data_IF_576922291529
#
_entry.id   IF_576922291529
#
_cell.length_a   1.000
_cell.length_b   1.000
_cell.length_c   1.000
_cell.angle_alpha   90.00
_cell.angle_beta   90.00
_cell.angle_gamma   90.00
#
_symmetry.space_group_name_H-M   'P 1'
#
loop_
_entity.id
_entity.type
_entity.pdbx_description
1 polymer ?
#
# COMPACT_ATOMS: atom_id res chain seq x y z
N UNK A 1 -38.05 -26.90 23.50
CA UNK A 1 -37.83 -27.12 22.04
C UNK A 1 -39.04 -26.33 21.19
N UNK A 2 -38.81 -25.81 20.90
CA UNK A 2 -39.02 -24.46 20.02
C UNK A 2 -38.35 -24.14 18.74
N UNK A 3 -39.00 -24.68 17.14
CA UNK A 3 -38.36 -25.15 15.81
C UNK A 3 -37.89 -23.96 15.26
N UNK A 4 -36.63 -24.39 14.82
CA UNK A 4 -35.63 -23.89 14.12
C UNK A 4 -36.65 -23.30 12.76
N UNK A 5 -37.57 -22.59 12.39
CA UNK A 5 -38.43 -22.23 11.29
C UNK A 5 -38.39 -20.50 11.42
N UNK A 6 -37.70 -19.63 12.14
CA UNK A 6 -37.89 -18.09 12.40
C UNK A 6 -36.83 -17.85 12.30
N UNK A 7 -35.87 -17.86 11.77
CA UNK A 7 -34.80 -17.06 11.19
C UNK A 7 -34.53 -16.82 9.58
N UNK A 8 -36.08 -17.39 8.50
CA UNK A 8 -35.70 -17.08 7.28
C UNK A 8 -36.70 -15.74 6.84
N UNK A 9 -37.80 -15.11 7.87
CA UNK A 9 -38.39 -13.76 7.47
C UNK A 9 -37.84 -12.66 7.52
N UNK A 10 -36.99 -12.33 8.73
CA UNK A 10 -35.77 -11.12 8.72
C UNK A 10 -35.18 -11.09 7.42
N UNK A 11 -34.96 -11.59 6.18
CA UNK A 11 -33.86 -11.68 4.97
C UNK A 11 -34.37 -10.33 4.73
N UNK A 12 -35.78 -10.44 4.49
CA UNK A 12 -36.92 -9.40 3.30
C UNK A 12 -37.04 -7.95 3.93
N UNK A 13 -36.98 -7.55 4.56
CA UNK A 13 -37.75 -6.15 5.14
C UNK A 13 -36.40 -4.97 4.71
N UNK A 14 -34.97 -5.14 4.29
CA UNK A 14 -34.55 -3.93 3.92
C UNK A 14 -34.38 -3.72 2.74
N UNK A 15 -34.64 -4.37 1.58
CA UNK A 15 -34.61 -4.28 -0.07
C UNK A 15 -36.16 -3.60 -0.42
N UNK A 16 -35.85 -2.06 0.43
CA UNK A 16 -37.09 -1.21 -1.07
C UNK A 16 -36.10 -0.81 -1.79
N UNK A 17 -36.19 -1.34 -3.16
CA UNK A 17 -36.27 -1.21 -4.27
C UNK A 17 -34.80 -0.65 -5.04
N UNK A 18 -33.81 -1.18 -5.32
CA UNK A 18 -33.70 -0.77 -6.29
C UNK A 18 -32.76 -2.12 -7.35
N UNK A 19 -33.60 -2.36 -7.89
CA UNK A 19 -33.68 -2.94 -8.87
C UNK A 19 -33.38 -2.53 -10.51
N UNK A 20 -32.21 -1.88 -10.98
CA UNK A 20 -31.51 -1.91 -12.14
C UNK A 20 -30.25 -1.87 -11.94
N UNK A 21 -29.18 -2.59 -12.53
CA UNK A 21 -28.08 -2.83 -12.76
C UNK A 21 -26.48 -2.94 -11.86
N UNK A 22 -26.23 -3.68 -11.48
CA UNK A 22 -25.02 -4.15 -10.68
C UNK A 22 -24.14 -3.29 -10.68
N UNK A 23 -24.11 -2.12 -9.83
CA UNK A 23 -23.05 -0.98 -9.77
C UNK A 23 -22.52 -0.90 -8.22
N UNK A 24 -21.22 -1.09 -7.83
CA UNK A 24 -20.68 -1.20 -6.90
C UNK A 24 -21.38 0.13 -5.51
N UNK A 25 -21.45 -0.68 -4.70
CA UNK A 25 -22.53 0.67 -3.38
C UNK A 25 -21.15 1.37 -3.37
N UNK A 26 -21.15 2.57 -3.37
CA UNK A 26 -20.91 4.39 -3.44
C UNK A 26 -21.29 4.65 -1.63
N UNK A 27 -20.06 5.75 -1.45
CA UNK A 27 -20.33 5.89 0.00
C UNK A 27 -19.62 7.90 0.26
N UNK A 28 -20.63 8.40 0.92
CA UNK A 28 -19.94 9.89 1.06
C UNK A 28 -19.69 9.55 2.51
N UNK A 29 -18.49 10.57 2.49
CA UNK A 29 -17.99 10.96 4.05
C UNK A 29 -18.70 12.08 4.86
N UNK A 30 -19.05 12.49 5.56
CA UNK A 30 -19.20 13.41 6.54
C UNK A 30 -18.43 13.72 7.78
N UNK A 31 -17.59 14.97 8.11
CA UNK A 31 -16.65 15.15 9.02
C UNK A 31 -17.20 16.29 9.45
N UNK A 32 -17.77 16.43 11.05
CA UNK A 32 -18.52 16.88 11.34
C UNK A 32 -17.58 17.61 12.55
N UNK A 33 -16.75 18.35 12.65
CA UNK A 33 -16.10 19.64 13.62
C UNK A 33 -15.01 20.42 13.16
N UNK A 34 -15.68 21.38 13.70
CA UNK A 34 -15.09 22.78 13.79
C UNK A 34 -13.44 23.19 13.75
N UNK A 35 -13.15 22.25 14.88
CA UNK A 35 -11.55 22.36 15.06
C UNK A 35 -10.68 21.39 13.82
N UNK A 36 -11.82 20.60 12.86
CA UNK A 36 -11.18 20.44 11.04
C UNK A 36 -11.08 21.58 10.51
N UNK A 37 -12.04 22.33 10.77
CA UNK A 37 -12.37 23.60 9.62
C UNK A 37 -11.28 24.71 9.87
N UNK A 38 -10.84 24.57 11.50
CA UNK A 38 -9.92 25.23 12.24
C UNK A 38 -8.37 25.15 11.73
N UNK A 39 -8.16 23.66 11.14
CA UNK A 39 -7.24 22.63 11.15
C UNK A 39 -6.73 22.88 12.26
N UNK A 40 -7.20 22.71 13.41
CA UNK A 40 -6.44 22.63 14.69
C UNK A 40 -6.34 21.39 14.53
N UNK A 41 -6.70 19.92 14.45
CA UNK A 41 -6.51 18.68 14.22
C UNK A 41 -6.50 18.68 13.11
N UNK A 42 -5.87 17.76 12.56
CA UNK A 42 -5.60 16.78 10.94
C UNK A 42 -6.69 15.64 10.93
N UNK A 43 -7.70 15.88 10.15
CA UNK A 43 -8.40 14.68 9.43
C UNK A 43 -7.54 13.24 9.14
N UNK A 44 -7.60 12.40 10.24
CA UNK A 44 -7.28 11.35 9.64
C UNK A 44 -8.33 9.81 9.49
N UNK A 45 -9.71 10.11 9.77
CA UNK A 45 -10.20 9.58 9.88
C UNK A 45 -10.95 9.01 8.68
N UNK A 46 -11.04 10.36 7.87
CA UNK A 46 -11.84 10.39 6.13
C UNK A 46 -10.48 9.37 5.36
N UNK A 47 -9.34 9.28 5.58
CA UNK A 47 -8.39 8.76 5.68
C UNK A 47 -8.17 6.85 5.14
N UNK A 48 -8.54 6.86 6.42
CA UNK A 48 -8.93 5.92 7.31
C UNK A 48 -9.97 5.01 6.91
N UNK A 49 -11.43 5.96 6.35
CA UNK A 49 -12.31 5.43 5.79
C UNK A 49 -12.10 5.36 4.14
N UNK A 50 -11.64 5.97 3.64
CA UNK A 50 -11.32 5.65 2.44
C UNK A 50 -10.17 4.59 2.12
N UNK A 51 -9.32 3.97 2.88
CA UNK A 51 -8.39 2.89 2.28
C UNK A 51 -9.08 1.97 2.65
N UNK A 52 -10.60 1.46 4.13
CA UNK A 52 -10.91 0.46 4.25
C UNK A 52 -12.24 0.50 3.79
N UNK A 53 -12.80 1.75 3.24
CA UNK A 53 -14.14 0.86 1.56
C UNK A 53 -13.69 0.78 0.71
N UNK A 54 -12.58 1.18 0.30
CA UNK A 54 -11.64 0.95 -0.89
C UNK A 54 -11.46 -1.01 -0.85
N UNK A 55 -10.72 -1.30 -0.01
CA UNK A 55 -10.84 -2.71 -0.11
C UNK A 55 -12.36 -3.35 0.13
N UNK A 56 -13.15 -2.35 0.48
CA UNK A 56 -14.22 -3.84 0.66
C UNK A 56 -15.17 -3.44 -1.15
N UNK A 57 -14.58 -2.33 -1.92
CA UNK A 57 -15.03 -2.35 -3.15
C UNK A 57 -16.32 -1.15 -3.23
N UNK A 58 -16.10 -0.58 -2.07
CA UNK A 58 -17.25 0.80 -2.28
C UNK A 58 -16.10 1.98 -2.45
N UNK A 59 -16.72 2.28 -3.48
CA UNK A 59 -16.16 3.87 -4.34
C UNK A 59 -16.63 5.00 -3.60
N UNK A 60 -15.74 6.08 -2.46
CA UNK A 60 -15.86 6.64 -1.74
C UNK A 60 -16.02 7.75 -2.81
N UNK A 61 -17.02 8.71 -3.16
CA UNK A 61 -17.55 9.55 -4.04
C UNK A 61 -17.51 10.99 -3.53
N UNK A 62 -17.15 11.12 -2.32
CA UNK A 62 -17.35 12.70 -1.86
C UNK A 62 -16.98 12.96 -0.24
N UNK A 63 -16.29 13.65 0.24
CA UNK A 63 -16.14 14.21 1.43
C UNK A 63 -16.37 15.40 1.53
N UNK A 64 -17.12 15.32 2.90
CA UNK A 64 -17.15 16.92 3.27
C UNK A 64 -16.75 16.97 4.85
N UNK A 65 -16.30 17.97 5.08
CA UNK A 65 -15.99 18.66 6.40
C UNK A 65 -17.10 19.79 6.48
N UNK A 66 -18.18 19.82 7.71
CA UNK A 66 -18.77 20.67 8.26
C UNK A 66 -18.91 21.03 9.39
N UNK A 67 -19.03 22.20 9.42
CA UNK A 67 -19.36 22.96 11.29
C UNK A 67 -19.93 21.74 12.08
N UNK A 68 -20.43 22.42 13.41
CA UNK A 68 -20.88 21.87 14.30
C UNK A 68 -22.18 22.63 14.50
N UNK A 69 -23.37 22.43 13.42
CA UNK A 69 -24.53 23.15 13.17
C UNK A 69 -25.59 22.24 13.29
N UNK A 70 -26.79 21.89 13.52
CA UNK A 70 -27.73 21.09 13.55
C UNK A 70 -28.60 21.50 11.88
N UNK A 71 -28.49 22.39 11.44
CA UNK A 71 -28.86 22.73 10.07
C UNK A 71 -27.91 22.57 8.90
N UNK A 72 -26.52 22.35 9.07
CA UNK A 72 -25.60 22.24 8.12
C UNK A 72 -25.54 20.76 8.27
N UNK A 73 -25.52 20.15 9.31
CA UNK A 73 -25.79 18.65 9.46
C UNK A 73 -26.72 17.94 9.13
N UNK A 74 -27.74 18.09 9.06
CA UNK A 74 -29.19 17.89 8.41
C UNK A 74 -29.00 18.14 7.11
N UNK A 75 -29.10 19.17 6.69
CA UNK A 75 -28.97 19.10 5.64
C UNK A 75 -28.01 18.38 4.60
N UNK A 76 -26.75 18.26 4.94
CA UNK A 76 -25.89 17.69 3.70
C UNK A 76 -26.06 15.74 4.30
N UNK A 77 -26.18 15.64 5.55
CA UNK A 77 -26.90 14.38 5.68
C UNK A 77 -28.10 13.95 4.32
N UNK A 78 -28.90 14.45 4.16
CA UNK A 78 -30.53 14.57 3.81
C UNK A 78 -29.78 14.45 2.21
N UNK A 79 -28.89 15.47 1.61
CA UNK A 79 -28.46 15.32 0.21
C UNK A 79 -27.50 14.18 -0.12
N UNK A 80 -26.60 13.50 0.76
CA UNK A 80 -25.43 12.66 0.83
C UNK A 80 -26.58 11.18 0.92
N UNK A 81 -27.79 11.19 1.78
CA UNK A 81 -28.68 9.95 1.78
C UNK A 81 -29.49 9.35 0.87
N UNK A 82 -29.95 10.87 -0.39
CA UNK A 82 -30.35 10.73 -1.66
C UNK A 82 -29.66 9.89 -2.82
N UNK A 83 -28.11 10.31 -2.65
CA UNK A 83 -27.35 10.14 -3.89
C UNK A 83 -26.36 8.70 -3.64
N UNK A 84 -26.13 8.33 -2.35
CA UNK A 84 -25.33 7.39 -2.50
C UNK A 84 -25.84 5.96 -1.68
N UNK A 85 -25.01 5.14 -1.26
CA UNK A 85 -25.43 3.70 -1.07
C UNK A 85 -25.03 3.95 0.64
N UNK A 86 -23.81 4.43 1.23
CA UNK A 86 -23.68 4.79 2.81
C UNK A 86 -23.32 6.21 2.87
N UNK A 87 -23.89 6.89 3.90
CA UNK A 87 -23.31 7.90 4.46
C UNK A 87 -22.80 7.50 5.31
N UNK A 88 -21.38 8.15 5.80
CA UNK A 88 -20.74 7.79 7.25
C UNK A 88 -20.01 8.92 8.04
N UNK A 89 -20.27 9.10 8.61
CA UNK A 89 -20.40 10.73 9.48
C UNK A 89 -18.97 10.36 10.92
N UNK A 90 -18.31 10.93 10.75
CA UNK A 90 -17.47 11.31 12.23
C UNK A 90 -17.75 12.65 13.10
N UNK A 91 -17.34 12.33 14.16
CA UNK A 91 -17.72 13.63 15.12
C UNK A 91 -18.80 14.20 15.47
N UNK A 92 -19.06 14.97 16.39
CA UNK A 92 -20.19 16.04 17.19
C UNK A 92 -21.25 14.65 17.58
N UNK A 93 -20.93 14.01 18.66
CA UNK A 93 -21.78 13.09 19.54
C UNK A 93 -21.06 12.55 20.85
N UNK A 94 -20.16 13.67 21.48
CA UNK A 94 -19.77 13.46 22.75
C UNK A 94 -20.96 14.40 24.00
N UNK A 95 -20.58 14.69 24.95
CA UNK A 95 -21.22 15.34 26.18
C UNK A 95 -21.34 16.80 25.77
N UNK A 96 -20.54 17.97 25.03
CA UNK A 96 -20.38 19.21 25.40
C UNK A 96 -21.40 19.38 23.86
N UNK A 97 -21.58 20.89 24.29
CA UNK A 97 -22.94 21.51 23.91
C UNK A 97 -22.86 21.77 22.03
N UNK A 98 -21.73 21.36 21.86
CA UNK A 98 -21.61 21.88 20.30
C UNK A 98 -21.55 20.36 19.54
N UNK A 99 -21.44 18.97 20.30
CA UNK A 99 -21.73 17.78 19.96
C UNK A 99 -23.15 17.27 19.37
N UNK A 100 -23.43 17.99 18.34
CA UNK A 100 -25.13 18.00 17.71
C UNK A 100 -24.98 17.44 16.74
N UNK A 101 -24.19 16.33 16.34
CA UNK A 101 -24.73 15.09 15.31
C UNK A 101 -25.94 14.40 15.34
N UNK A 102 -26.53 13.97 16.25
CA UNK A 102 -27.66 13.49 16.41
C UNK A 102 -29.13 13.58 16.23
N UNK A 103 -28.60 15.24 16.71
CA UNK A 103 -30.00 16.34 16.60
C UNK A 103 -30.19 16.66 15.42
N UNK A 104 -29.26 16.93 14.95
CA UNK A 104 -28.83 16.95 12.68
C UNK A 104 -29.50 15.88 11.93
N UNK A 105 -29.11 14.47 12.51
CA UNK A 105 -29.67 13.10 11.98
C UNK A 105 -30.81 13.02 12.27
N UNK A 106 -31.79 13.19 13.05
CA UNK A 106 -32.84 13.36 13.50
C UNK A 106 -33.86 14.71 12.45
N UNK A 107 -33.15 15.36 12.41
CA UNK A 107 -34.00 16.60 11.74
C UNK A 107 -33.47 16.16 10.18
N UNK A 108 -32.63 15.51 9.79
CA UNK A 108 -32.57 15.23 8.80
C UNK A 108 -33.95 14.00 7.95
N UNK A 109 -34.17 13.20 8.85
CA UNK A 109 -35.36 11.73 8.56
C UNK A 109 -36.73 12.50 9.35
N UNK A 110 -37.07 13.68 9.61
CA UNK A 110 -37.94 14.33 10.37
C UNK A 110 -38.61 13.18 11.41
N UNK A 111 -37.57 12.88 12.56
CA UNK A 111 -37.46 12.01 13.80
C UNK A 111 -36.84 12.98 15.12
N UNK A 112 -37.66 12.23 16.19
CA UNK A 112 -36.79 12.94 17.32
C UNK A 112 -36.15 11.85 18.00
N UNK A 113 -35.18 12.70 18.91
CA UNK A 113 -34.39 11.94 19.83
C UNK A 113 -34.94 11.49 21.07
N UNK A 114 -34.29 10.14 21.46
CA UNK A 114 -35.09 9.43 22.79
C UNK A 114 -33.78 9.06 23.94
N UNK A 115 -33.96 8.97 25.30
CA UNK A 115 -32.65 8.26 25.62
C UNK A 115 -33.20 6.79 25.20
N UNK A 116 -32.08 6.71 24.72
CA UNK A 116 -31.75 4.92 24.39
C UNK A 116 -31.92 4.36 25.68
N UNK A 117 -32.47 3.22 26.45
CA UNK A 117 -32.01 2.41 27.56
C UNK A 117 -30.87 1.87 27.51
N UNK A 118 -30.17 1.09 26.39
CA UNK A 118 -28.90 0.50 26.56
C UNK A 118 -27.89 1.64 26.40
N UNK A 119 -28.01 2.59 25.90
CA UNK A 119 -27.04 3.62 26.29
C UNK A 119 -27.02 4.39 27.47
N UNK A 120 -27.80 4.85 28.03
CA UNK A 120 -28.20 5.08 29.65
C UNK A 120 -27.58 4.55 30.63
N UNK A 121 -27.56 3.00 30.21
CA UNK A 121 -27.02 1.73 31.25
C UNK A 121 -24.94 2.43 30.39
N UNK A 122 -25.10 2.21 29.12
CA UNK A 122 -23.31 2.17 29.59
C UNK A 122 -22.78 3.73 29.75
N UNK A 123 -23.26 4.56 29.48
CA UNK A 123 -23.37 5.85 30.18
C UNK A 123 -23.59 6.16 31.98
N UNK A 124 -24.34 5.33 32.47
CA UNK A 124 -24.14 5.17 34.05
C UNK A 124 -22.64 3.83 34.31
N UNK A 125 -22.45 3.08 33.49
CA UNK A 125 -21.24 2.11 34.17
C UNK A 125 -19.83 3.09 34.01
N UNK A 126 -19.81 3.55 32.65
CA UNK A 126 -18.75 4.12 32.27
C UNK A 126 -18.28 5.13 32.62
N UNK A 127 -19.05 6.32 33.16
CA UNK A 127 -18.51 7.37 33.73
C UNK A 127 -18.73 7.27 35.15
N UNK A 128 -19.38 6.36 35.54
CA UNK A 128 -19.79 6.27 37.16
C UNK A 128 -20.68 7.27 37.46
N UNK A 129 -21.70 7.48 36.97
CA UNK A 129 -22.67 8.35 37.28
C UNK A 129 -23.83 7.92 37.49
N UNK A 130 -24.44 8.30 38.47
CA UNK A 130 -25.98 8.22 39.19
C UNK A 130 -27.06 9.57 38.77
N UNK A 131 -26.26 10.58 38.90
CA UNK A 131 -26.70 11.30 38.44
C UNK A 131 -27.60 11.59 37.14
N UNK A 132 -28.97 11.87 36.80
CA UNK A 132 -29.32 12.39 35.89
C UNK A 132 -29.33 13.27 35.36
N UNK A 133 -28.49 14.92 36.07
CA UNK A 133 -29.14 15.73 35.90
C UNK A 133 -27.16 16.04 34.58
N UNK A 134 -26.48 14.81 34.78
CA UNK A 134 -24.82 15.05 34.34
C UNK A 134 -25.74 15.08 32.31
N UNK A 135 -24.51 15.64 31.70
CA UNK A 135 -24.42 16.46 30.56
C UNK A 135 -23.71 15.14 29.68
N UNK A 136 -23.19 14.11 30.54
CA UNK A 136 -23.23 12.90 29.84
C UNK A 136 -24.47 12.08 28.61
N UNK A 137 -25.29 11.99 29.60
CA UNK A 137 -26.32 11.58 29.26
C UNK A 137 -27.07 11.95 27.91
N UNK A 138 -26.36 13.06 26.99
CA UNK A 138 -26.87 13.51 25.70
C UNK A 138 -25.87 12.55 24.55
N UNK A 139 -25.56 12.04 25.06
CA UNK A 139 -24.97 11.15 24.07
C UNK A 139 -25.36 9.70 23.87
N UNK A 140 -26.49 9.55 24.54
CA UNK A 140 -27.86 8.53 24.96
C UNK A 140 -29.08 8.96 24.44
N UNK A 141 -29.20 10.46 24.07
CA UNK A 141 -30.09 10.90 23.15
C UNK A 141 -29.86 10.81 21.84
N UNK A 142 -30.51 9.15 20.76
CA UNK A 142 -30.10 9.21 19.47
C UNK A 142 -31.95 9.30 18.88
N UNK A 143 -31.68 9.50 17.88
CA UNK A 143 -33.07 9.34 16.86
C UNK A 143 -33.94 7.75 16.99
N UNK A 144 -34.67 8.54 17.24
CA UNK A 144 -36.24 7.03 17.49
C UNK A 144 -36.08 6.01 16.77
N UNK A 145 -35.83 6.14 15.52
CA UNK A 145 -35.96 5.15 14.43
C UNK A 145 -34.17 4.14 14.03
N UNK A 146 -33.61 5.27 14.91
CA UNK A 146 -31.54 4.75 14.52
C UNK A 146 -31.61 3.64 15.51
N UNK A 147 -31.36 2.44 14.71
CA UNK A 147 -29.99 1.21 15.27
C UNK A 147 -29.32 1.22 16.10
N UNK A 148 -29.19 1.08 16.92
CA UNK A 148 -27.92 0.61 17.84
C UNK A 148 -26.79 -0.62 17.33
N UNK A 149 -25.70 -0.37 17.01
CA UNK A 149 -24.76 -1.47 16.16
C UNK A 149 -23.75 -1.55 17.10
N UNK A 150 -23.22 -2.96 17.91
CA UNK A 150 -22.57 -3.54 18.67
C UNK A 150 -21.51 -4.47 17.85
N UNK A 151 -19.93 -3.88 18.18
CA UNK A 151 -18.63 -4.63 17.94
C UNK A 151 -18.92 -6.42 18.74
N UNK A 152 -19.06 -7.15 17.55
CA UNK A 152 -18.90 -8.51 18.21
C UNK A 152 -17.06 -8.87 18.73
N UNK A 153 -17.20 -9.03 20.10
CA UNK A 153 -15.74 -9.12 20.62
C UNK A 153 -15.94 -10.52 21.38
N UNK A 154 -15.15 -11.74 20.90
CA UNK A 154 -15.44 -13.24 21.33
C UNK A 154 -15.24 -13.29 23.01
N UNK A 155 -14.69 -12.38 23.63
CA UNK A 155 -14.47 -12.33 25.22
C UNK A 155 -15.54 -11.46 25.81
N UNK A 156 -16.56 -12.18 26.11
CA UNK A 156 -18.02 -12.05 27.09
C UNK A 156 -17.10 -11.23 28.32
N UNK A 157 -17.17 -10.17 28.46
CA UNK A 157 -17.54 -9.03 29.67
C UNK A 157 -17.09 -7.69 29.41
N UNK A 158 -16.24 -7.10 28.29
CA UNK A 158 -16.05 -5.78 27.94
C UNK A 158 -17.14 -5.24 26.69
N UNK A 159 -17.89 -6.05 26.27
CA UNK A 159 -18.94 -5.67 25.26
C UNK A 159 -19.48 -4.38 24.93
N UNK A 160 -18.73 -3.23 25.65
CA UNK A 160 -19.69 -2.14 25.04
C UNK A 160 -18.92 -0.76 24.37
N UNK A 161 -17.51 -1.02 24.39
CA UNK A 161 -16.63 0.41 24.04
C UNK A 161 -16.81 0.80 22.48
N UNK A 162 -17.56 0.20 21.67
CA UNK A 162 -17.01 0.56 20.40
C UNK A 162 -18.20 0.61 19.62
N UNK A 163 -19.25 1.12 19.95
CA UNK A 163 -20.76 1.32 19.27
C UNK A 163 -20.86 2.38 18.16
N UNK A 164 -22.11 2.55 17.24
CA UNK A 164 -22.21 3.50 16.13
C UNK A 164 -23.90 2.91 16.14
N UNK A 165 -24.59 4.28 15.57
CA UNK A 165 -25.70 3.97 15.12
C UNK A 165 -26.14 3.68 13.95
N UNK A 166 -26.71 3.55 13.29
CA UNK A 166 -27.42 3.71 12.10
C UNK A 166 -28.61 3.39 11.58
N UNK A 167 -29.31 4.89 10.96
CA UNK A 167 -30.74 5.19 10.75
C UNK A 167 -30.49 5.11 8.99
N UNK A 168 -31.56 4.44 8.16
CA UNK A 168 -31.42 4.42 6.90
C UNK A 168 -30.04 3.86 6.49
N UNK A 169 -29.77 4.64 5.61
CA UNK A 169 -28.00 4.39 4.88
C UNK A 169 -26.89 5.58 5.78
N UNK A 170 -27.76 6.03 6.69
CA UNK A 170 -26.23 6.60 7.79
C UNK A 170 -26.04 6.22 8.39
N UNK A 171 -24.45 6.07 8.69
CA UNK A 171 -23.59 5.31 9.74
C UNK A 171 -22.91 6.33 10.32
N UNK A 172 -23.28 6.43 11.99
CA UNK A 172 -22.60 7.37 13.00
C UNK A 172 -21.56 7.24 13.54
N UNK A 173 -20.20 7.98 13.81
CA UNK A 173 -18.84 7.17 14.19
C UNK A 173 -19.05 8.64 15.07
N UNK A 174 -17.99 8.60 16.55
CA UNK A 174 -17.19 9.78 17.24
C UNK A 174 -15.53 10.00 16.16
N UNK A 175 -15.66 10.92 16.60
CA UNK A 175 -14.80 12.07 16.13
C UNK A 175 -13.38 11.70 16.62
N UNK A 176 -13.05 11.24 18.15
CA UNK A 176 -11.88 10.80 18.13
C UNK A 176 -11.29 9.85 17.77
N UNK A 177 -10.18 9.67 16.46
CA UNK A 177 -9.56 8.63 16.25
C UNK A 177 -9.54 6.91 17.04
N UNK A 178 -9.13 7.28 18.41
CA UNK A 178 -9.05 6.03 18.85
C UNK A 178 -10.49 5.52 19.11
N UNK A 179 -11.27 6.19 19.35
CA UNK A 179 -12.84 5.28 19.47
C UNK A 179 -13.27 5.40 17.90
N UNK A 180 -13.30 5.95 16.90
CA UNK A 180 -13.40 6.18 15.56
C UNK A 180 -12.88 4.39 15.01
N UNK A 181 -11.93 4.32 14.83
CA UNK A 181 -11.39 3.09 14.38
C UNK A 181 -11.47 2.02 14.83
N UNK A 182 -11.96 2.13 15.74
CA UNK A 182 -12.12 0.93 16.78
C UNK A 182 -13.88 0.07 16.33
N UNK A 183 -14.92 1.27 16.43
CA UNK A 183 -15.70 1.21 15.85
C UNK A 183 -16.52 0.60 14.82
N UNK A 184 -15.40 1.76 13.76
CA UNK A 184 -15.68 1.03 12.39
C UNK A 184 -15.14 0.01 11.89
N UNK A 185 -14.12 -0.65 12.47
CA UNK A 185 -13.20 -1.80 12.32
C UNK A 185 -15.11 -2.58 12.35
N UNK A 186 -15.79 -2.84 13.05
CA UNK A 186 -16.68 -3.21 12.78
C UNK A 186 -17.54 -3.41 11.95
N UNK A 187 -17.70 -2.00 11.28
CA UNK A 187 -18.68 -2.19 9.89
C UNK A 187 -17.54 -2.55 9.09
N UNK A 188 -16.04 -2.09 8.81
CA UNK A 188 -15.32 -2.31 8.10
C UNK A 188 -15.33 -4.18 8.24
N UNK A 189 -15.81 -5.37 9.11
CA UNK A 189 -15.78 -6.87 9.13
C UNK A 189 -17.21 -6.92 8.53
N UNK A 190 -18.25 -6.43 8.31
CA UNK A 190 -19.43 -6.43 7.75
C UNK A 190 -19.41 -6.28 6.80
N UNK A 191 -18.85 -5.49 6.47
CA UNK A 191 -18.77 -5.35 4.72
C UNK A 191 -18.11 -5.76 3.77
N UNK A 192 -16.80 -6.27 4.65
CA UNK A 192 -15.56 -7.13 3.89
C UNK A 192 -16.58 -8.29 3.39
N UNK A 193 -17.46 -8.64 4.36
CA UNK A 193 -18.04 -10.61 3.92
C UNK A 193 -18.58 -10.06 2.99
N UNK A 194 -18.98 -9.13 2.15
CA UNK A 194 -19.59 -9.48 0.59
C UNK A 194 -18.72 -9.71 -0.14
N UNK A 195 -17.44 -10.28 -0.29
CA UNK A 195 -16.09 -9.86 -1.00
C UNK A 195 -16.25 -9.45 -1.87
N UNK A 196 -16.53 -8.05 -1.95
CA UNK A 196 -16.62 -7.30 -3.17
C UNK A 196 -15.31 -6.48 -3.78
N UNK A 197 -14.52 -6.33 -4.40
CA UNK A 197 -13.15 -5.88 -4.35
C UNK A 197 -12.84 -5.02 -5.89
N UNK A 198 -12.33 -4.12 -5.76
CA UNK A 198 -11.67 -3.37 -7.08
C UNK A 198 -10.54 -4.27 -7.40
N UNK A 199 -10.70 -4.62 -9.05
CA UNK A 199 -9.43 -5.24 -9.36
C UNK A 199 -8.70 -4.28 -10.12
N UNK A 200 -7.76 -3.68 -9.87
CA UNK A 200 -6.69 -3.02 -10.37
C UNK A 200 -5.69 -3.85 -11.31
N UNK A 201 -5.61 -3.10 -12.49
CA UNK A 201 -4.25 -3.72 -13.57
C UNK A 201 -3.04 -2.33 -13.75
N UNK A 202 -2.10 -2.31 -13.98
CA UNK A 202 -1.17 -1.20 -14.91
C UNK A 202 -0.67 -1.79 -15.69
N UNK A 203 -0.43 -0.85 -16.84
CA UNK A 203 0.28 -0.75 -18.04
C UNK A 203 1.20 0.14 -17.97
N UNK A 204 2.84 -0.21 -18.41
CA UNK A 204 3.60 0.59 -18.51
C UNK A 204 4.01 1.12 -20.03
N UNK A 205 4.38 2.25 -19.99
CA UNK A 205 4.32 2.88 -20.90
C UNK A 205 5.34 3.76 -21.15
N UNK A 206 6.96 3.42 -22.16
CA UNK A 206 7.99 3.89 -22.74
C UNK A 206 7.38 5.90 -23.67
N UNK A 207 6.87 6.14 -24.03
CA UNK A 207 6.47 7.27 -24.05
C UNK A 207 5.85 8.25 -23.30
N UNK A 208 6.16 10.01 -23.50
CA UNK A 208 5.25 10.84 -22.73
C UNK A 208 3.78 10.58 -23.55
N UNK A 209 3.20 11.23 -22.27
CA UNK A 209 1.59 11.27 -21.97
C UNK A 209 1.17 11.44 -23.24
N UNK A 210 1.67 12.67 -23.99
CA UNK A 210 1.12 13.54 -24.92
C UNK A 210 0.69 12.19 -26.03
N UNK A 211 2.02 11.16 -26.37
CA UNK A 211 1.72 10.27 -27.19
C UNK A 211 0.79 9.35 -27.06
N UNK A 212 -0.15 9.12 -25.88
CA UNK A 212 -1.31 8.27 -25.54
C UNK A 212 -2.20 8.90 -25.13
N UNK A 213 -2.58 10.44 -25.15
CA UNK A 213 -3.55 11.12 -24.23
C UNK A 213 -5.08 10.73 -24.63
N UNK A 214 -4.37 10.56 -26.11
CA UNK A 214 -5.97 10.86 -27.13
C UNK A 214 -6.53 9.90 -26.93
N UNK A 215 -5.94 8.44 -27.10
CA UNK A 215 -6.21 6.72 -27.21
C UNK A 215 -6.79 6.87 -25.98
N UNK A 216 -6.58 7.01 -24.72
CA UNK A 216 -6.90 7.14 -23.42
C UNK A 216 -7.95 7.60 -22.66
N UNK A 217 -8.35 8.98 -23.42
CA UNK A 217 -9.51 9.83 -23.85
C UNK A 217 -10.76 9.17 -24.46
N UNK A 218 -10.19 8.28 -25.36
CA UNK A 218 -11.41 7.65 -26.09
C UNK A 218 -11.76 6.62 -24.95
N UNK A 219 -10.65 5.86 -24.67
CA UNK A 219 -11.31 4.72 -24.02
C UNK A 219 -12.39 4.92 -22.65
N UNK A 220 -11.70 6.13 -21.82
CA UNK A 220 -12.21 6.34 -20.84
C UNK A 220 -14.45 6.83 -21.20
N UNK A 221 -14.44 7.91 -22.39
CA UNK A 221 -16.05 7.78 -22.83
C UNK A 221 -16.28 6.39 -22.85
N UNK A 222 -15.46 5.53 -23.94
CA UNK A 222 -15.93 4.24 -24.44
C UNK A 222 -16.62 3.38 -22.59
N UNK A 223 -15.64 3.07 -21.73
CA UNK A 223 -15.75 3.02 -20.84
C UNK A 223 -16.09 3.35 -19.41
N UNK A 224 -16.97 3.95 -18.97
CA UNK A 224 -17.55 4.50 -18.14
C UNK A 224 -17.84 4.17 -16.67
N UNK A 225 -17.78 2.31 -16.58
CA UNK A 225 -17.59 2.09 -15.48
C UNK A 225 -15.95 1.21 -15.07
N UNK A 226 -14.91 1.68 -15.71
CA UNK A 226 -13.49 1.88 -15.67
C UNK A 226 -12.84 3.05 -15.40
N UNK A 227 -12.40 2.78 -14.09
CA UNK A 227 -11.74 4.30 -13.80
C UNK A 227 -10.32 3.74 -14.76
N UNK A 228 -9.69 5.00 -15.34
CA UNK A 228 -8.36 5.01 -15.34
C UNK A 228 -7.49 6.26 -15.25
N UNK A 229 -6.27 6.14 -14.27
CA UNK A 229 -5.42 6.76 -13.99
C UNK A 229 -3.93 6.79 -14.78
N UNK A 230 -3.19 8.06 -15.08
CA UNK A 230 -2.28 8.07 -15.98
C UNK A 230 -1.51 8.93 -14.88
N UNK A 231 -0.44 8.23 -15.02
CA UNK A 231 0.95 9.08 -13.93
C UNK A 231 2.32 8.73 -14.66
N UNK A 232 2.49 10.17 -14.65
CA UNK A 232 3.76 10.40 -15.42
C UNK A 232 5.54 9.65 -14.47
N UNK A 233 6.26 9.16 -15.24
CA UNK A 233 7.06 8.95 -13.69
C UNK A 233 8.43 9.50 -14.66
N UNK A 234 9.23 10.33 -13.73
CA UNK A 234 10.93 10.99 -13.83
C UNK A 234 11.85 10.00 -13.72
N UNK A 235 13.10 10.15 -14.22
CA UNK A 235 14.00 9.48 -14.15
C UNK A 235 13.49 7.75 -13.99
N UNK A 236 12.82 7.19 -14.62
CA UNK A 236 12.38 5.98 -14.99
C UNK A 236 13.18 5.39 -16.02
N UNK A 237 13.82 4.52 -16.58
CA UNK A 237 14.50 3.66 -17.41
C UNK A 237 13.65 2.86 -18.28
N UNK A 238 12.80 1.88 -17.61
CA UNK A 238 12.06 1.19 -18.21
C UNK A 238 10.47 1.74 -18.91
N UNK A 239 10.19 2.33 -18.39
CA UNK A 239 9.10 3.16 -18.60
C UNK A 239 8.91 4.80 -18.24
N UNK A 240 8.43 5.70 -18.93
CA UNK A 240 8.14 7.43 -18.84
C UNK A 240 6.33 7.45 -18.18
N UNK A 241 5.57 6.63 -17.98
CA UNK A 241 4.70 6.66 -17.46
C UNK A 241 4.06 5.58 -16.88
N UNK A 242 2.95 4.97 -16.39
CA UNK A 242 2.18 4.06 -16.28
C UNK A 242 0.45 4.70 -16.14
N UNK A 243 -0.24 3.33 -16.79
CA UNK A 243 -1.63 3.40 -16.77
C UNK A 243 -2.21 2.08 -15.87
N UNK A 244 -3.32 2.92 -14.76
CA UNK A 244 -3.85 2.00 -14.01
C UNK A 244 -5.06 2.02 -14.92
N UNK A 245 -5.67 0.67 -14.64
CA UNK A 245 -6.70 0.57 -15.47
C UNK A 245 -7.94 -0.43 -13.83
N UNK A 246 -8.95 -0.19 -13.43
CA UNK A 246 -9.49 -0.09 -12.63
C UNK A 246 -10.92 -0.49 -13.02
N UNK A 247 -11.53 -1.64 -12.52
CA UNK A 247 -13.24 -1.56 -12.48
C UNK A 247 -13.54 -3.23 -11.35
N UNK A 248 -14.47 -3.15 -11.08
CA UNK A 248 -15.12 -4.20 -10.41
C UNK A 248 -15.47 -5.32 -11.29
N UNK A 249 -15.03 -5.59 -12.72
CA UNK A 249 -15.36 -6.27 -13.65
C UNK A 249 -13.72 -6.84 -14.10
N UNK A 250 -13.67 -7.61 -14.09
CA UNK A 250 -12.20 -8.33 -15.01
C UNK A 250 -12.77 -8.73 -16.37
N UNK A 251 -13.86 -8.17 -16.53
CA UNK A 251 -13.55 -8.48 -18.15
C UNK A 251 -14.02 -7.26 -18.37
N UNK A 252 -14.22 -6.23 -17.92
CA UNK A 252 -14.19 -4.95 -18.39
C UNK A 252 -13.22 -4.22 -18.66
N UNK A 253 -12.24 -4.54 -17.46
CA UNK A 253 -10.58 -4.31 -17.41
C UNK A 253 -9.91 -4.95 -18.91
N UNK A 254 -9.96 -6.26 -19.05
CA UNK A 254 -9.70 -6.54 -20.45
C UNK A 254 -10.47 -5.86 -21.33
N UNK A 255 -11.18 -5.88 -21.64
CA UNK A 255 -11.63 -5.13 -22.72
C UNK A 255 -11.06 -3.83 -23.20
N UNK A 256 -11.23 -3.28 -22.01
CA UNK A 256 -11.07 -1.82 -22.00
C UNK A 256 -9.42 -1.98 -22.00
N UNK A 257 -8.73 -2.38 -21.29
CA UNK A 257 -7.18 -2.64 -21.65
C UNK A 257 -6.66 -2.57 -23.13
N UNK A 258 -7.58 -3.82 -23.95
CA UNK A 258 -7.23 -4.53 -25.18
C UNK A 258 -7.51 -3.03 -26.40
N UNK A 259 -8.95 -2.27 -25.87
CA UNK A 259 -9.04 -1.36 -26.55
C UNK A 259 -8.17 -0.16 -26.86
N UNK A 260 -7.71 -0.30 -25.36
CA UNK A 260 -6.00 1.35 -24.99
C UNK A 260 -5.27 0.64 -26.24
N UNK A 261 -4.87 -0.76 -25.75
CA UNK A 261 -3.51 -1.00 -26.37
C UNK A 261 -3.67 -0.65 -27.58
N UNK A 262 -4.95 -1.37 -28.21
CA UNK A 262 -5.09 -1.21 -29.67
C UNK A 262 -5.40 0.76 -30.48
N UNK A 263 -5.59 1.41 -29.90
CA UNK A 263 -6.09 2.64 -30.26
C UNK A 263 -4.33 3.57 -29.45
N UNK A 264 -3.47 2.57 -29.07
CA UNK A 264 -2.12 3.44 -29.11
C UNK A 264 -1.05 2.93 -30.04
N UNK A 265 -0.13 2.83 -30.17
CA UNK A 265 0.77 2.69 -31.48
C UNK A 265 1.59 1.18 -30.14
N UNK A 266 1.67 0.09 -30.88
CA UNK A 266 1.91 -0.57 -30.46
C UNK A 266 3.40 -1.40 -29.65
N UNK A 267 3.91 -0.01 -30.00
CA UNK A 267 5.87 -0.19 -29.58
C UNK A 267 6.01 0.47 -27.97
N UNK A 268 4.70 0.83 -27.58
CA UNK A 268 5.30 2.16 -26.59
C UNK A 268 4.64 0.96 -25.07
N UNK A 269 4.37 0.04 -25.48
CA UNK A 269 4.03 -0.43 -23.88
C UNK A 269 4.94 -1.48 -23.54
N UNK A 270 5.85 -1.46 -22.22
CA UNK A 270 6.41 -2.20 -21.88
C UNK A 270 5.66 -3.50 -20.55
N UNK A 271 6.53 -4.47 -20.79
CA UNK A 271 6.11 -5.35 -19.54
C UNK A 271 7.28 -5.03 -18.65
N UNK A 272 6.44 -5.12 -17.32
CA UNK A 272 7.93 -4.41 -16.23
C UNK A 272 6.97 -4.61 -14.98
N UNK A 273 7.83 -5.75 -14.38
CA UNK A 273 7.67 -6.06 -12.71
C UNK A 273 8.42 -5.19 -12.08
N UNK A 274 7.86 -4.61 -10.90
CA UNK A 274 7.61 -3.65 -9.52
C UNK A 274 8.33 -4.47 -8.60
N UNK A 275 8.49 -5.75 -8.43
CA UNK A 275 8.52 -6.70 -7.65
C UNK A 275 9.40 -7.61 -7.55
N UNK A 276 10.63 -7.34 -8.71
CA UNK A 276 11.84 -8.47 -9.21
C UNK A 276 12.42 -9.88 -7.74
N UNK A 277 12.17 -8.97 -6.71
CA UNK A 277 12.64 -9.90 -5.31
C UNK A 277 11.71 -10.62 -4.94
N UNK A 278 10.22 -10.65 -5.69
CA UNK A 278 9.09 -11.51 -4.94
C UNK A 278 9.05 -12.77 -5.58
N UNK A 279 9.23 -13.79 -5.34
CA UNK A 279 8.92 -14.96 -6.07
C UNK A 279 9.96 -15.07 -7.22
N UNK A 280 11.23 -14.70 -6.91
CA UNK A 280 12.53 -14.06 -7.72
C UNK A 280 13.40 -15.76 -8.13
N UNK A 281 13.11 -17.23 -7.53
CA UNK A 281 13.32 -18.22 -7.83
C UNK A 281 12.77 -18.47 -9.18
N UNK A 282 11.36 -18.14 -9.01
CA UNK A 282 10.63 -18.47 -10.39
C UNK A 282 10.84 -17.87 -11.53
N UNK A 283 11.06 -16.44 -11.01
CA UNK A 283 11.45 -15.83 -12.54
C UNK A 283 12.82 -16.15 -12.78
N UNK A 284 13.86 -16.42 -11.89
CA UNK A 284 15.35 -16.82 -12.62
C UNK A 284 14.76 -17.67 -13.28
N UNK A 285 14.11 -19.08 -13.10
CA UNK A 285 14.31 -20.02 -14.16
C UNK A 285 13.64 -20.28 -15.10
N UNK A 286 12.65 -18.94 -15.44
CA UNK A 286 11.77 -18.76 -16.43
C UNK A 286 12.71 -17.87 -17.20
N UNK A 287 13.55 -17.46 -16.68
CA UNK A 287 14.94 -16.38 -17.39
C UNK A 287 15.39 -17.66 -17.75
N UNK A 288 16.60 -18.58 -16.88
CA UNK A 288 17.25 -19.95 -17.28
C UNK A 288 16.89 -19.89 -18.33
N UNK A 289 14.82 -20.87 -18.98
CA UNK A 289 14.92 -21.43 -20.15
C UNK A 289 14.75 -20.81 -21.07
N UNK A 290 14.69 -19.43 -21.27
CA UNK A 290 14.68 -18.39 -22.36
C UNK A 290 15.95 -17.86 -22.75
N UNK A 291 17.25 -18.29 -21.61
CA UNK A 291 18.26 -17.79 -22.59
C UNK A 291 19.03 -18.73 -22.97
N UNK A 292 20.56 -18.13 -23.86
CA UNK A 292 21.29 -18.91 -24.54
C UNK A 292 22.41 -19.44 -23.74
N UNK A 293 22.97 -18.22 -23.11
CA UNK A 293 24.66 -18.73 -22.10
C UNK A 293 23.81 -18.93 -20.18
N UNK A 294 22.63 -20.23 -20.38
CA UNK A 294 22.16 -20.06 -19.23
C UNK A 294 23.72 -20.80 -17.65
N UNK A 295 24.34 -21.45 -18.18
CA UNK A 295 25.40 -21.90 -17.83
C UNK A 295 26.09 -20.92 -16.87
N UNK A 296 26.26 -19.81 -17.43
CA UNK A 296 27.23 -18.93 -16.85
C UNK A 296 25.98 -18.28 -15.63
N UNK A 297 25.09 -17.82 -15.96
CA UNK A 297 24.22 -17.66 -14.52
C UNK A 297 24.02 -18.28 -13.62
N UNK A 298 23.89 -19.90 -13.90
CA UNK A 298 24.07 -21.03 -13.05
C UNK A 298 25.68 -21.39 -12.38
N UNK A 299 26.62 -20.83 -13.24
CA UNK A 299 28.07 -20.74 -12.39
C UNK A 299 28.25 -19.73 -11.20
N UNK A 300 27.45 -18.78 -11.57
CA UNK A 300 27.87 -17.62 -10.60
C UNK A 300 26.88 -17.58 -9.55
N UNK A 301 25.39 -18.21 -9.55
CA UNK A 301 24.22 -18.64 -8.23
C UNK A 301 25.40 -20.25 -7.50
N UNK A 302 26.06 -21.42 -8.25
CA UNK A 302 26.94 -22.07 -7.40
C UNK A 302 28.04 -21.51 -6.78
N UNK A 303 28.88 -20.64 -7.21
CA UNK A 303 29.87 -19.82 -6.56
C UNK A 303 29.67 -19.29 -5.46
N UNK A 304 28.19 -18.62 -5.50
CA UNK A 304 27.64 -18.01 -4.51
C UNK A 304 27.58 -18.97 -3.26
N UNK A 305 27.08 -19.94 -3.69
CA UNK A 305 26.88 -21.05 -2.52
C UNK A 305 28.29 -21.76 -1.52
N UNK A 306 29.55 -21.83 -2.61
CA UNK A 306 30.55 -21.91 -2.05
C UNK A 306 31.01 -21.29 -1.31
N UNK A 307 30.92 -19.98 -1.79
CA UNK A 307 31.35 -18.26 -0.78
C UNK A 307 30.56 -18.58 0.68
N UNK A 308 29.26 -18.34 0.21
CA UNK A 308 28.50 -17.83 1.75
C UNK A 308 27.67 -18.97 2.18
N UNK A 309 28.91 -20.00 3.11
CA UNK A 309 28.23 -20.45 3.78
C UNK A 309 27.80 -20.04 5.47
N UNK A 310 27.65 -18.74 5.31
CA UNK A 310 27.61 -18.24 6.38
C UNK A 310 27.16 -16.67 5.57
N UNK A 311 26.10 -15.95 5.51
CA UNK A 311 26.13 -14.86 5.23
C UNK A 311 26.17 -13.07 6.06
N UNK A 312 26.27 -14.17 7.61
CA UNK A 312 26.88 -12.61 8.51
C UNK A 312 28.33 -11.83 8.12
N UNK A 313 29.45 -13.14 7.48
CA UNK A 313 30.27 -13.14 6.95
C UNK A 313 30.79 -12.39 5.40
N UNK A 314 29.62 -12.06 4.92
CA UNK A 314 29.79 -11.43 3.42
C UNK A 314 29.01 -10.21 3.23
N UNK A 315 29.63 -9.48 3.04
CA UNK A 315 28.55 -8.05 2.71
C UNK A 315 28.95 -7.53 1.22
N UNK A 316 28.14 -6.84 0.51
CA UNK A 316 27.81 -6.82 -1.10
C UNK A 316 28.20 -5.14 -1.28
N UNK A 317 29.03 -4.80 -2.20
CA UNK A 317 29.30 -3.49 -2.70
C UNK A 317 27.77 -2.98 -3.24
N UNK A 318 27.60 -1.85 -3.58
CA UNK A 318 26.54 -1.31 -3.57
C UNK A 318 26.90 0.31 -4.33
N UNK A 319 26.67 0.40 -5.15
CA UNK A 319 27.31 2.08 -5.88
C UNK A 319 26.46 2.13 -7.28
N UNK A 320 25.33 1.72 -7.55
CA UNK A 320 24.13 2.18 -8.25
C UNK A 320 24.29 1.52 -10.05
N UNK A 321 25.52 1.06 -10.18
CA UNK A 321 25.64 0.80 -10.95
C UNK A 321 24.06 -0.98 -11.63
N UNK A 322 24.50 -1.27 -12.66
CA UNK A 322 23.43 -2.73 -12.85
C UNK A 322 23.96 -3.45 -12.24
N UNK A 323 25.65 -3.87 -12.66
CA UNK A 323 26.25 -4.98 -12.30
C UNK A 323 25.85 -4.99 -10.23
N UNK A 324 25.86 -3.56 -9.72
CA UNK A 324 25.64 -4.31 -8.26
C UNK A 324 24.36 -5.04 -7.94
N UNK A 325 23.28 -4.00 -9.19
CA UNK A 325 22.04 -5.12 -8.73
C UNK A 325 22.04 -6.62 -9.21
N UNK A 326 22.72 -6.81 -10.03
CA UNK A 326 22.83 -7.89 -10.68
C UNK A 326 22.75 -9.13 -9.42
N UNK A 327 24.51 -8.37 -8.50
CA UNK A 327 24.96 -9.23 -7.33
C UNK A 327 24.17 -9.38 -6.08
N UNK A 328 23.70 -8.27 -5.81
CA UNK A 328 22.37 -8.13 -4.24
C UNK A 328 21.39 -8.67 -5.31
N UNK A 329 20.63 -9.12 -6.39
CA UNK A 329 19.59 -9.64 -7.01
C UNK A 329 20.14 -11.29 -7.29
N UNK A 330 21.13 -11.40 -7.10
CA UNK A 330 21.38 -13.35 -7.06
C UNK A 330 21.82 -13.52 -5.93
N UNK A 331 22.31 -12.98 -5.02
CA UNK A 331 22.62 -13.05 -3.09
C UNK A 331 21.03 -12.89 -2.53
N UNK A 332 19.86 -12.46 -3.27
CA UNK A 332 18.73 -13.02 -2.72
C UNK A 332 18.10 -14.08 -3.41
N UNK A 333 17.91 -14.32 -4.64
CA UNK A 333 17.61 -15.82 -5.20
C UNK A 333 18.20 -16.49 -4.20
N UNK A 334 19.86 -16.87 -4.00
CA UNK A 334 20.48 -17.77 -3.24
C UNK A 334 19.87 -17.59 -1.89
N UNK A 335 19.67 -16.70 -1.20
CA UNK A 335 19.37 -16.53 0.40
C UNK A 335 17.62 -17.28 0.60
N UNK A 336 17.06 -16.93 -0.74
CA UNK A 336 15.75 -17.50 -0.71
C UNK A 336 16.09 -18.87 -0.90
N UNK A 337 16.25 -19.37 -1.52
CA UNK A 337 16.38 -20.82 -2.36
C UNK A 337 17.11 -21.73 -0.77
N UNK A 338 18.01 -21.06 -0.35
CA UNK A 338 18.34 -21.86 1.47
C UNK A 338 17.76 -21.33 2.94
N UNK A 339 16.43 -20.55 2.65
CA UNK A 339 15.86 -20.22 3.76
C UNK A 339 16.75 -19.52 4.48
N UNK A 340 17.54 -18.58 4.23
CA UNK A 340 17.93 -18.15 5.70
C UNK A 340 17.18 -16.67 5.50
N UNK A 341 16.93 -16.68 6.99
CA UNK A 341 16.49 -15.56 7.92
C UNK A 341 17.25 -14.07 7.52
N UNK A 342 18.29 -14.02 7.83
CA UNK A 342 19.44 -12.83 8.24
C UNK A 342 19.18 -12.43 7.03
N UNK A 343 19.56 -10.52 7.21
CA UNK A 343 19.54 -10.21 6.36
C UNK A 343 20.94 -9.99 5.51
N UNK A 344 20.52 -9.19 3.90
CA UNK A 344 21.66 -9.60 3.08
C UNK A 344 22.38 -8.03 3.64
N UNK A 345 23.71 -8.13 3.69
CA UNK A 345 24.72 -7.14 4.36
C UNK A 345 24.98 -5.84 3.29
N UNK A 346 24.95 -4.78 3.44
CA UNK A 346 25.81 -4.30 2.01
C UNK A 346 26.33 -3.30 2.25
N UNK A 347 27.22 -3.13 1.34
CA UNK A 347 28.14 -1.57 1.52
C UNK A 347 28.08 -0.85 0.69
N UNK A 348 27.84 0.68 1.06
CA UNK A 348 28.05 1.73 0.59
C UNK A 348 29.11 3.00 0.68
N UNK A 349 30.04 3.25 -0.01
CA UNK A 349 30.82 3.56 -0.20
C UNK A 349 30.78 5.23 -0.67
N UNK A 350 30.14 6.21 0.57
CA UNK A 350 29.53 7.30 0.29
C UNK A 350 30.63 8.57 -0.05
N UNK A 351 31.02 9.15 -1.47
CA UNK A 351 32.18 9.87 -1.97
C UNK A 351 31.61 11.40 -2.26
N UNK A 352 30.21 11.64 -2.38
CA UNK A 352 29.75 12.71 -2.57
C UNK A 352 28.27 12.71 -2.65
N UNK A 353 27.85 14.06 -2.32
CA UNK A 353 26.31 14.08 -2.16
C UNK A 353 25.75 14.16 -3.52
N UNK A 354 24.66 12.32 -4.21
CA UNK A 354 24.52 12.04 -4.96
C UNK A 354 22.62 11.49 -4.58
N UNK A 355 21.67 12.66 -4.64
CA UNK A 355 20.65 12.47 -4.69
C UNK A 355 19.58 10.98 -5.16
N UNK A 356 20.41 11.24 -6.38
CA UNK A 356 20.29 9.91 -7.25
C UNK A 356 20.48 8.52 -6.69
N UNK A 357 21.56 8.55 -6.38
CA UNK A 357 21.96 7.16 -5.36
C UNK A 357 21.78 6.76 -3.82
N UNK A 358 21.36 7.85 -2.87
CA UNK A 358 20.82 7.84 -2.05
C UNK A 358 19.26 7.14 -1.79
N UNK A 359 18.61 8.05 -3.37
CA UNK A 359 17.52 7.38 -3.58
C UNK A 359 17.33 6.00 -4.00
N UNK A 360 18.32 5.73 -5.03
CA UNK A 360 18.45 4.27 -5.12
C UNK A 360 18.93 3.04 -4.25
N UNK A 361 20.22 3.53 -3.26
CA UNK A 361 20.21 2.86 -2.15
C UNK A 361 18.89 2.64 -1.38
N UNK A 362 17.95 3.40 -1.14
CA UNK A 362 16.92 3.93 -0.23
C UNK A 362 15.65 2.46 -1.00
N UNK A 363 15.65 2.40 -2.32
CA UNK A 363 14.42 1.54 -3.10
C UNK A 363 15.37 -0.06 -2.78
N UNK A 364 16.67 0.11 -3.01
CA UNK A 364 17.35 -1.44 -2.88
C UNK A 364 16.94 -2.09 -1.28
N UNK A 365 17.51 -1.25 0.05
CA UNK A 365 16.50 -1.83 1.03
C UNK A 365 15.30 -1.94 1.26
N UNK A 366 14.22 -1.43 0.77
CA UNK A 366 13.04 -1.27 0.76
C UNK A 366 13.09 -3.15 0.24
N UNK A 367 13.29 -3.05 -1.52
CA UNK A 367 12.72 -4.16 -1.63
C UNK A 367 13.11 -5.26 -1.16
N UNK A 368 14.69 -5.66 -1.03
CA UNK A 368 15.59 -6.20 -0.78
C UNK A 368 15.99 -6.66 0.84
N UNK A 369 14.85 -5.94 1.33
CA UNK A 369 15.09 -5.98 2.89
C UNK A 369 16.66 -6.13 3.65
N UNK A 370 17.43 -4.90 3.57
CA UNK A 370 18.85 -4.92 3.56
C UNK A 370 19.42 -4.16 4.89
N UNK A 371 20.56 -4.79 5.24
CA UNK A 371 20.95 -3.80 5.98
C UNK A 371 22.40 -3.35 5.46
N UNK A 372 22.79 -1.78 5.36
CA UNK A 372 23.27 -1.19 4.85
C UNK A 372 24.07 -0.50 5.73
N UNK A 373 25.61 -0.61 5.42
CA UNK A 373 26.74 0.24 6.02
C UNK A 373 27.17 1.30 5.59
N UNK A 374 27.27 2.32 5.71
CA UNK A 374 27.96 3.52 4.81
C UNK A 374 29.18 4.00 5.32
N UNK A 375 29.82 3.76 4.20
CA UNK A 375 31.51 4.31 4.46
C UNK A 375 31.59 5.53 4.18
N UNK A 376 31.84 5.93 4.91
CA UNK A 376 32.74 7.62 4.57
C UNK A 376 33.83 7.97 5.05
N UNK A 377 34.70 7.40 4.06
CA UNK A 377 36.39 7.55 4.35
C UNK A 377 36.74 7.95 2.82
N UNK A 378 37.91 8.51 2.74
CA UNK A 378 38.94 8.60 2.03
C UNK A 378 39.36 7.23 0.74
N UNK A 379 39.85 7.10 -0.48
CA UNK A 379 39.62 5.63 -0.74
C UNK A 379 40.29 4.51 0.01
N UNK A 380 41.89 5.32 0.13
CA UNK A 380 43.09 4.53 0.88
C UNK A 380 41.86 3.52 2.12
N UNK A 381 40.90 4.58 2.76
CA UNK A 381 40.91 4.02 4.14
C UNK A 381 39.68 3.17 4.57
N UNK A 382 38.61 3.11 3.04
CA UNK A 382 37.45 2.93 3.43
C UNK A 382 37.58 1.17 3.77
N UNK A 383 38.05 0.41 3.22
CA UNK A 383 38.38 -1.24 3.91
C UNK A 383 38.75 -1.27 5.01
N UNK A 384 39.59 -0.58 5.36
CA UNK A 384 40.15 -0.64 6.97
C UNK A 384 38.88 -0.01 7.91
N UNK A 385 38.43 1.01 7.43
CA UNK A 385 36.75 1.47 8.17
C UNK A 385 35.41 0.45 7.96
N UNK A 386 35.18 -0.23 7.15
CA UNK A 386 34.71 -1.36 6.61
C UNK A 386 34.78 -2.49 7.57
N UNK A 387 35.93 -3.07 7.86
CA UNK A 387 36.40 -4.17 9.06
C UNK A 387 36.17 -3.92 10.14
N UNK A 388 36.50 -2.62 10.58
CA UNK A 388 36.25 -1.67 12.03
C UNK A 388 34.33 -2.12 12.03
N UNK A 389 34.12 -1.63 11.11
CA UNK A 389 32.73 -1.51 11.67
C UNK A 389 32.08 -2.69 11.24
N UNK A 390 32.57 -3.67 10.53
CA UNK A 390 32.06 -5.43 10.44
C UNK A 390 33.43 -6.23 10.85
N UNK A 391 33.34 -6.26 11.95
CA UNK A 391 34.80 -7.25 12.81
C UNK A 391 34.84 -8.75 11.80
N UNK A 392 33.69 -9.04 11.81
CA UNK A 392 33.47 -10.69 11.24
C UNK A 392 33.33 -10.47 9.58
N UNK A 393 33.39 -9.79 9.01
CA UNK A 393 33.48 -9.65 7.50
C UNK A 393 34.46 -10.37 6.91
N UNK A 394 33.97 -11.25 6.16
CA UNK A 394 35.20 -11.98 5.31
C UNK A 394 35.32 -12.03 3.95
N UNK A 395 34.23 -11.78 3.33
CA UNK A 395 33.98 -11.47 2.06
C UNK A 395 33.29 -10.34 1.56
N UNK A 396 33.94 -9.67 0.46
CA UNK A 396 33.44 -8.38 -0.12
C UNK A 396 32.86 -8.71 -1.65
N UNK A 397 31.75 -9.07 -1.67
CA UNK A 397 30.90 -9.36 -2.99
C UNK A 397 31.31 -7.82 -3.85
N UNK A 398 31.56 -8.23 -5.16
CA UNK A 398 31.30 -6.74 -5.86
C UNK A 398 31.21 -7.47 -7.53
N UNK A 399 30.26 -6.56 -8.53
CA UNK A 399 30.26 -7.03 -9.69
C UNK A 399 30.85 -6.26 -10.57
N UNK A 400 31.66 -6.67 -11.73
CA UNK A 400 32.70 -6.24 -12.29
C UNK A 400 32.88 -7.04 -13.59
N UNK A 401 32.44 -6.90 -14.85
CA UNK A 401 32.65 -7.27 -16.15
C UNK A 401 34.05 -7.05 -16.34
N UNK A 402 35.16 -7.98 -16.30
CA UNK A 402 36.38 -8.37 -17.03
C UNK A 402 36.54 -8.09 -18.26
N UNK A 403 36.81 -6.97 -18.77
CA UNK A 403 37.59 -6.69 -20.02
C UNK A 403 38.59 -7.33 -21.03
N UNK A 404 38.52 -7.69 -21.95
CA UNK A 404 39.30 -8.66 -22.24
C UNK A 404 40.96 -7.95 -22.98
N UNK A 405 42.29 -8.16 -22.17
CA UNK A 405 43.13 -7.68 -22.11
C UNK A 405 43.40 -6.53 -21.13
N UNK A 406 42.64 -6.29 -20.16
CA UNK A 406 43.43 -5.57 -19.06
C UNK A 406 43.17 -7.00 -17.40
N UNK A 407 44.57 -7.04 -17.36
CA UNK A 407 45.14 -7.27 -16.12
C UNK A 407 45.13 -6.20 -15.11
N UNK A 408 44.99 -5.10 -15.47
CA UNK A 408 45.33 -3.95 -15.25
C UNK A 408 44.08 -3.39 -14.13
N UNK A 409 43.15 -4.06 -13.62
CA UNK A 409 42.29 -3.44 -12.88
C UNK A 409 41.86 -4.48 -11.72
N UNK A 410 42.55 -5.77 -11.38
CA UNK A 410 43.34 -6.44 -10.50
C UNK A 410 44.10 -5.27 -9.65
N UNK A 411 44.60 -4.11 -10.01
CA UNK A 411 45.12 -3.13 -9.32
C UNK A 411 44.56 -2.24 -8.49
N UNK A 412 43.08 -1.67 -8.53
CA UNK A 412 42.82 -1.08 -7.71
C UNK A 412 41.92 -1.49 -6.45
N UNK A 413 41.97 -2.87 -6.52
CA UNK A 413 41.66 -3.82 -5.26
C UNK A 413 42.72 -5.08 -5.26
N UNK A 414 43.84 -5.17 -5.92
CA UNK A 414 44.59 -5.82 -5.37
C UNK A 414 45.79 -4.99 -4.24
N UNK A 415 45.72 -3.77 -4.56
CA UNK A 415 46.33 -2.58 -3.77
C UNK A 415 45.64 -2.54 -2.39
N UNK A 416 44.44 -3.13 -2.60
CA UNK A 416 43.61 -3.33 -0.76
C UNK A 416 43.46 -4.80 -0.37
N UNK A 417 43.76 -5.85 -1.13
CA UNK A 417 44.68 -7.04 -0.61
C UNK A 417 45.49 -7.49 0.36
N UNK A 418 46.09 -6.17 0.76
CA UNK A 418 46.95 -5.71 1.76
C UNK A 418 46.32 -5.86 3.63
N UNK A 419 45.10 -6.22 3.72
CA UNK A 419 44.98 -7.40 5.04
C UNK A 419 44.39 -8.49 5.18
N UNK A 420 45.21 -9.51 5.52
CA UNK A 420 44.82 -10.62 5.64
C UNK A 420 43.54 -11.03 5.87
N UNK A 421 42.56 -10.54 6.67
CA UNK A 421 41.41 -10.70 7.14
C UNK A 421 39.59 -10.43 5.89
N UNK A 422 40.18 -9.98 4.85
CA UNK A 422 38.87 -9.49 4.05
C UNK A 422 39.04 -10.21 2.38
N UNK A 423 38.87 -10.73 1.87
CA UNK A 423 38.88 -11.24 0.67
C UNK A 423 37.58 -10.77 -0.30
N UNK A 424 37.98 -10.02 -1.44
CA UNK A 424 37.30 -8.93 -2.02
C UNK A 424 36.71 -10.14 -3.69
N UNK A 425 36.13 -10.39 -3.66
CA UNK A 425 35.14 -11.49 -5.08
C UNK A 425 34.41 -10.93 -6.36
N UNK A 426 34.56 -11.15 -7.02
CA UNK A 426 33.83 -10.82 -8.48
C UNK A 426 33.25 -11.69 -8.83
N UNK A 427 31.57 -11.61 -8.47
CA UNK A 427 30.70 -12.39 -9.04
C UNK A 427 30.82 -13.01 -10.15
N UNK A 428 31.01 -12.45 -11.02
CA UNK A 428 31.20 -11.97 -12.90
C UNK A 428 32.12 -12.83 -13.19
N UNK A 429 31.84 -14.52 -13.61
CA UNK A 429 32.89 -15.05 -14.41
C UNK A 429 32.56 -14.92 -15.59
N UNK A 430 33.17 -14.86 -16.65
CA UNK A 430 32.93 -14.96 -18.05
C UNK A 430 31.60 -14.42 -18.31
N UNK A 431 30.78 -13.52 -17.84
CA UNK A 431 29.99 -12.44 -17.87
C UNK A 431 30.21 -11.55 -19.07
N UNK A 432 29.78 -11.05 -20.04
CA UNK A 432 30.08 -9.96 -20.86
C UNK A 432 29.28 -8.77 -20.29
N UNK A 433 29.12 -7.48 -20.74
CA UNK A 433 28.25 -6.59 -20.09
C UNK A 433 26.83 -6.81 -20.98
N UNK A 434 26.62 -7.18 -22.10
CA UNK A 434 25.82 -7.76 -22.74
C UNK A 434 24.87 -9.04 -21.98
N UNK A 435 25.95 -9.78 -21.16
CA UNK A 435 24.93 -10.96 -20.25
C UNK A 435 24.49 -10.05 -19.10
N UNK A 436 25.19 -9.14 -17.93
CA UNK A 436 24.94 -8.42 -17.50
C UNK A 436 23.32 -7.98 -17.16
N UNK A 437 23.40 -7.29 -18.50
CA UNK A 437 22.25 -5.98 -19.25
C UNK A 437 20.97 -6.89 -19.66
N UNK A 438 21.33 -8.18 -20.27
CA UNK A 438 20.44 -9.40 -20.32
C UNK A 438 19.87 -9.77 -19.55
N UNK A 439 20.69 -10.14 -18.17
CA UNK A 439 20.23 -10.29 -16.96
C UNK A 439 18.76 -9.33 -15.92
N UNK A 440 19.73 -8.19 -16.03
CA UNK A 440 19.15 -7.01 -15.78
C UNK A 440 17.49 -6.62 -16.44
N UNK A 441 17.45 -6.41 -17.07
CA UNK A 441 16.68 -5.96 -17.96
C UNK A 441 15.62 -7.27 -18.17
N UNK A 442 16.01 -8.72 -18.21
CA UNK A 442 14.81 -9.88 -18.45
C UNK A 442 13.79 -9.58 -16.98
N UNK A 443 14.87 -9.41 -15.93
CA UNK A 443 14.18 -9.39 -14.33
C UNK A 443 13.78 -7.78 -13.63
N UNK A 444 13.89 -6.51 -14.53
CA UNK A 444 13.68 -5.38 -14.45
C UNK A 444 14.45 -4.86 -12.97
N UNK A 445 15.48 -5.18 -12.96
CA UNK A 445 16.28 -5.07 -11.52
C UNK A 445 16.00 -3.20 -12.04
N UNK A 446 16.44 -2.78 -10.74
CA UNK A 446 16.73 -1.12 -10.67
C UNK A 446 18.15 -0.81 -10.98
N UNK A 447 18.88 0.31 -11.32
CA UNK A 447 19.95 0.53 -11.65
C UNK A 447 19.88 2.07 -11.82
N UNK A 448 21.10 3.32 -11.65
CA UNK A 448 21.18 4.71 -11.95
C UNK A 448 21.96 4.37 -13.52
N UNK A 449 20.87 5.54 -13.95
CA UNK A 449 21.34 6.45 -14.97
C UNK A 449 22.74 7.32 -15.10
N UNK A 450 24.07 6.09 -15.60
CA UNK A 450 24.85 7.33 -16.20
C UNK A 450 24.31 8.00 -17.30
N UNK A 451 24.14 8.75 -17.73
CA UNK A 451 23.67 9.72 -18.51
C UNK A 451 24.74 10.10 -19.49
#
# INVERSE_FOLDING_TARGET
MFSLHSYKTLYNVCTKFYATTARHPTASIIVIGDEILKAQVKDTNSYYMCNLLYKCGIKVKKISVISDNVDEISKEIRNASNKYTYVITSGGIGPTHDDVTYEGLAKAFDDTLHYHPKLVDIIKYQFGINDASSLAYKMAQIPQKASLKFGSNPSMEKAITYLYIVLENVYVFPGSPVFFEKSFQNLYKELLSTNRRFIKEELFINAREEIFVNALSTVVKEFPNVTFGSYPVNNCRYFKAFVTIESDNKSDIKKAKQRFCNLSSTNIFVNFDRMPHIDCITKYNEFLQSCLRRSIYEQSLEKLRQLCQNLDHVSIHIDGSIESSVVIHLAHIFKTQLHFNNKLQVVYFKEKQSTDLEEFVKEMIDKYNLTVYIVEAAPDKRINKLIFMQPHLRTLLIGKVEEVGEDEVSHNYNSLNNVDQLQIYNLFHKWTNEDVWIFASSLYLPYISTV
#
